data_IF_147090915003
#
_entry.id   IF_147090915003
#
_cell.length_a   1.000
_cell.length_b   1.000
_cell.length_c   1.000
_cell.angle_alpha   90.00
_cell.angle_beta   90.00
_cell.angle_gamma   90.00
#
_symmetry.space_group_name_H-M   'P 1'
#
loop_
_entity.id
_entity.type
_entity.pdbx_description
1 polymer ?
#
# COMPACT_ATOMS: atom_id res chain seq x y z
N UNK A 1 37.41 -37.48 -48.54
CA UNK A 1 37.22 -36.88 -49.78
C UNK A 1 37.07 -35.51 -49.51
N UNK A 2 37.36 -34.37 -49.36
CA UNK A 2 37.08 -33.14 -49.35
C UNK A 2 37.89 -31.85 -50.00
N UNK A 3 37.26 -30.99 -50.41
CA UNK A 3 37.73 -29.19 -50.87
C UNK A 3 36.96 -28.78 -51.63
N UNK A 4 36.37 -27.23 -51.34
CA UNK A 4 37.24 -26.54 -50.61
C UNK A 4 36.21 -25.24 -50.31
N UNK A 5 36.78 -24.45 -49.69
CA UNK A 5 36.88 -23.05 -50.01
C UNK A 5 35.27 -21.65 -49.18
N UNK A 6 35.55 -21.06 -48.44
CA UNK A 6 35.88 -19.41 -48.05
C UNK A 6 36.52 -19.03 -47.02
N UNK A 7 37.46 -17.80 -47.48
CA UNK A 7 38.15 -17.11 -46.47
C UNK A 7 37.63 -15.65 -46.65
N UNK A 8 37.81 -15.05 -45.43
CA UNK A 8 38.34 -13.51 -45.21
C UNK A 8 38.49 -13.26 -43.75
N UNK A 9 38.84 -12.61 -43.34
CA UNK A 9 39.88 -11.94 -43.08
C UNK A 9 39.98 -10.50 -41.85
N UNK A 10 41.08 -10.58 -40.67
CA UNK A 10 40.97 -10.09 -39.70
C UNK A 10 42.00 -9.10 -39.65
N UNK A 11 41.89 -8.00 -39.35
CA UNK A 11 42.91 -7.29 -37.99
C UNK A 11 41.94 -5.87 -37.47
N UNK A 12 42.14 -4.98 -37.21
CA UNK A 12 43.52 -5.16 -35.48
C UNK A 12 44.74 -3.69 -35.36
N UNK A 13 44.32 -3.68 -34.52
CA UNK A 13 45.21 -2.07 -33.72
C UNK A 13 45.17 -0.73 -34.16
N UNK A 14 45.45 -0.09 -33.66
CA UNK A 14 45.55 0.40 -31.90
C UNK A 14 45.93 1.46 -31.64
N UNK A 15 45.18 2.56 -30.72
CA UNK A 15 45.54 3.80 -29.71
C UNK A 15 46.53 4.63 -30.04
N UNK A 16 46.52 6.26 -30.33
CA UNK A 16 46.56 7.45 -29.54
C UNK A 16 48.53 7.70 -30.07
N UNK A 17 48.93 9.16 -29.44
CA UNK A 17 48.36 9.91 -28.54
C UNK A 17 48.27 11.70 -29.00
N UNK A 18 47.34 12.96 -28.15
CA UNK A 18 48.29 14.11 -27.18
C UNK A 18 48.68 15.58 -28.22
N UNK A 19 47.84 16.19 -27.92
CA UNK A 19 48.23 17.46 -27.44
C UNK A 19 48.73 19.01 -28.54
N UNK A 20 48.75 20.38 -28.08
CA UNK A 20 49.22 20.94 -29.30
C UNK A 20 48.42 22.44 -28.82
N UNK A 21 48.93 22.92 -27.33
CA UNK A 21 48.10 24.25 -26.59
C UNK A 21 49.03 25.49 -27.55
N UNK A 22 48.21 26.62 -27.34
CA UNK A 22 48.43 28.09 -27.84
C UNK A 22 47.34 28.86 -27.54
N UNK A 23 47.60 29.62 -27.08
CA UNK A 23 47.10 31.16 -26.30
C UNK A 23 47.94 32.45 -26.97
N UNK A 24 47.41 33.49 -27.87
CA UNK A 24 47.16 35.00 -27.32
C UNK A 24 46.08 35.90 -27.89
N UNK A 25 45.02 36.55 -27.29
CA UNK A 25 45.10 37.54 -26.37
C UNK A 25 45.37 39.18 -27.11
N UNK A 26 44.99 40.24 -26.84
CA UNK A 26 45.27 41.69 -27.10
C UNK A 26 43.58 41.85 -27.86
N UNK A 27 43.13 43.16 -27.94
CA UNK A 27 43.48 44.43 -27.28
C UNK A 27 41.95 45.17 -27.17
N UNK A 28 41.84 45.82 -26.07
CA UNK A 28 41.00 46.52 -25.25
C UNK A 28 40.62 48.25 -26.06
N UNK A 29 39.74 48.58 -25.78
CA UNK A 29 39.46 50.33 -25.42
C UNK A 29 37.52 49.96 -25.05
N UNK A 30 36.79 50.75 -24.17
CA UNK A 30 37.13 51.18 -23.06
C UNK A 30 36.79 52.72 -23.34
N UNK A 31 35.78 53.37 -22.78
CA UNK A 31 35.46 54.76 -22.05
C UNK A 31 34.10 53.90 -21.51
N UNK A 32 34.03 54.11 -20.07
CA UNK A 32 33.39 55.65 -19.64
C UNK A 32 32.09 56.12 -19.84
N UNK A 33 31.20 56.28 -18.59
CA UNK A 33 31.22 56.41 -17.29
C UNK A 33 29.63 56.19 -17.10
N UNK A 34 29.25 55.92 -16.04
CA UNK A 34 29.58 55.96 -14.50
C UNK A 34 28.41 55.89 -13.43
N UNK A 35 27.98 55.68 -12.25
CA UNK A 35 27.20 55.89 -11.57
C UNK A 35 27.20 55.08 -10.12
N UNK A 36 27.85 55.10 -8.98
CA UNK A 36 27.23 54.91 -7.64
C UNK A 36 27.89 53.43 -7.17
N UNK A 37 28.45 53.01 -6.61
CA UNK A 37 28.37 53.01 -5.38
C UNK A 37 27.90 52.41 -3.93
N UNK A 38 27.53 52.08 -2.80
CA UNK A 38 28.77 50.88 -2.87
C UNK A 38 28.94 50.39 -1.49
N UNK A 39 29.54 49.11 -1.12
CA UNK A 39 29.26 48.31 0.38
C UNK A 39 28.10 48.49 1.25
N UNK A 40 27.38 47.20 1.26
CA UNK A 40 28.45 46.14 2.67
C UNK A 40 27.92 46.92 3.48
N UNK A 41 27.08 46.70 4.91
CA UNK A 41 26.97 46.31 6.20
C UNK A 41 25.77 46.66 6.85
N UNK A 42 26.11 45.57 8.04
CA UNK A 42 24.97 45.46 9.24
C UNK A 42 23.68 44.48 8.47
N UNK A 43 23.72 43.41 8.74
CA UNK A 43 23.99 42.42 10.28
C UNK A 43 23.02 43.05 11.32
N UNK A 44 22.10 42.84 11.97
CA UNK A 44 21.25 42.85 12.93
C UNK A 44 19.96 43.76 12.48
N UNK A 45 18.59 43.32 12.24
CA UNK A 45 17.87 43.38 13.54
C UNK A 45 16.61 42.30 13.40
N UNK A 46 16.68 41.92 14.62
CA UNK A 46 15.96 40.51 15.19
C UNK A 46 14.71 40.77 15.31
N UNK A 47 14.16 39.70 15.39
CA UNK A 47 12.66 39.40 16.12
C UNK A 47 11.44 40.10 15.81
N UNK A 48 10.99 40.01 14.88
CA UNK A 48 9.55 40.21 14.57
C UNK A 48 8.43 39.46 13.63
N UNK A 49 9.40 37.74 12.87
CA UNK A 49 8.40 37.41 11.80
C UNK A 49 7.69 35.84 12.48
N UNK A 50 8.05 35.71 13.75
CA UNK A 50 8.19 34.38 14.26
C UNK A 50 7.17 33.63 15.20
N UNK A 51 6.14 34.68 15.32
CA UNK A 51 4.90 34.82 16.03
C UNK A 51 3.28 34.23 15.08
N UNK A 52 3.71 34.12 13.46
CA UNK A 52 1.95 33.85 13.01
C UNK A 52 2.29 32.52 12.42
N UNK A 53 3.10 31.70 12.64
CA UNK A 53 3.09 30.20 11.62
C UNK A 53 2.72 29.15 12.67
N UNK A 54 2.03 29.32 13.57
CA UNK A 54 1.40 28.04 14.27
C UNK A 54 0.37 27.57 14.85
N UNK A 55 -0.24 28.09 13.55
CA UNK A 55 -2.08 27.23 13.54
C UNK A 55 -2.02 26.39 11.97
N UNK A 56 -1.23 26.36 11.30
CA UNK A 56 -1.08 25.97 9.90
C UNK A 56 -0.58 24.51 9.98
N UNK A 57 -0.20 23.17 11.20
CA UNK A 57 0.43 22.50 11.14
C UNK A 57 -0.39 21.02 11.78
N UNK A 58 -1.49 21.45 12.08
CA UNK A 58 -2.86 20.49 12.30
C UNK A 58 -3.44 19.34 11.39
N UNK A 59 -3.50 19.33 10.03
CA UNK A 59 -4.06 18.61 8.77
C UNK A 59 -2.82 17.25 8.31
N UNK A 60 -1.90 17.06 9.39
CA UNK A 60 -0.91 16.16 9.41
C UNK A 60 -1.66 14.57 9.67
N UNK A 61 -1.78 13.86 9.11
CA UNK A 61 -1.70 12.58 8.96
C UNK A 61 -3.58 12.02 9.64
N UNK A 62 -4.52 12.15 9.24
CA UNK A 62 -5.61 11.42 9.79
C UNK A 62 -5.27 9.93 9.35
N UNK A 63 -4.42 9.57 9.26
CA UNK A 63 -3.90 7.86 9.36
C UNK A 63 -3.22 7.49 10.67
N UNK A 64 -2.51 8.36 11.45
CA UNK A 64 -1.57 8.34 12.75
C UNK A 64 -2.83 8.08 13.69
N UNK A 65 -4.79 7.78 13.81
CA UNK A 65 -4.63 7.25 15.01
C UNK A 65 -5.39 6.08 15.03
N UNK A 66 -5.19 5.35 13.85
CA UNK A 66 -6.05 4.21 13.71
C UNK A 66 -5.23 2.92 14.22
N UNK A 67 -3.46 3.33 13.74
CA UNK A 67 -2.54 2.26 14.29
C UNK A 67 -2.40 2.88 16.02
N UNK A 68 -2.53 4.07 16.67
CA UNK A 68 -2.64 3.85 17.91
C UNK A 68 -3.87 3.40 18.83
N UNK A 69 -5.06 3.10 18.06
CA UNK A 69 -6.07 2.43 18.45
C UNK A 69 -5.54 1.03 18.44
N UNK A 70 -5.53 0.72 17.65
CA UNK A 70 -4.71 -0.90 17.39
C UNK A 70 -3.91 -1.15 18.58
N UNK A 71 -2.87 -0.07 19.04
CA UNK A 71 -1.54 -0.48 20.18
C UNK A 71 -2.55 -0.53 21.46
N UNK A 72 -3.39 0.42 21.79
CA UNK A 72 -4.01 0.94 22.91
C UNK A 72 -5.50 -0.12 23.45
N UNK A 73 -6.01 -0.74 22.12
CA UNK A 73 -7.49 -2.00 22.30
C UNK A 73 -6.93 -3.17 21.92
N UNK A 74 -5.43 -3.78 21.37
CA UNK A 74 -5.45 -5.17 20.41
C UNK A 74 -3.79 -5.15 21.13
N UNK A 75 -2.81 -4.72 21.94
CA UNK A 75 -1.67 -4.30 21.39
C UNK A 75 -0.61 -6.10 21.49
N UNK A 76 -1.52 -7.23 21.83
CA UNK A 76 -0.89 -8.71 21.50
C UNK A 76 -1.27 -8.75 19.93
N UNK A 77 -1.91 -8.54 19.49
CA UNK A 77 -2.67 -8.59 17.96
C UNK A 77 -2.22 -7.39 17.17
N UNK A 78 -1.39 -6.73 17.44
CA UNK A 78 -0.90 -5.75 16.86
C UNK A 78 0.74 -6.35 15.91
N UNK A 79 1.34 -6.97 16.82
CA UNK A 79 2.71 -8.06 16.19
C UNK A 79 2.15 -8.73 14.92
N UNK A 80 1.35 -9.33 15.12
CA UNK A 80 0.67 -9.96 13.61
C UNK A 80 0.27 -9.09 12.75
N UNK A 81 -0.71 -8.02 13.01
CA UNK A 81 -1.44 -7.11 12.08
C UNK A 81 -0.37 -6.35 11.46
N UNK A 82 0.56 -6.00 11.91
CA UNK A 82 1.55 -4.83 11.80
C UNK A 82 2.06 -5.85 10.72
N UNK A 83 2.67 -7.02 10.65
CA UNK A 83 3.84 -8.05 10.10
C UNK A 83 2.55 -8.54 8.32
N UNK A 84 1.24 -8.36 8.53
CA UNK A 84 0.40 -8.60 7.61
C UNK A 84 0.40 -7.57 6.86
N UNK A 85 0.15 -6.02 6.81
CA UNK A 85 -0.17 -5.00 6.84
C UNK A 85 1.70 -4.98 5.39
N UNK A 86 2.73 -5.13 6.25
CA UNK A 86 4.01 -4.73 5.90
C UNK A 86 4.42 -5.64 4.66
N UNK A 87 3.93 -6.90 4.63
CA UNK A 87 3.83 -7.68 4.00
C UNK A 87 2.54 -6.92 2.74
N UNK A 88 1.30 -6.63 2.97
CA UNK A 88 0.02 -6.41 2.42
C UNK A 88 0.37 -5.45 1.22
N UNK A 89 0.57 -4.33 1.89
CA UNK A 89 0.67 -2.89 1.24
C UNK A 89 1.18 -2.78 0.58
N UNK A 90 2.76 -2.94 0.60
CA UNK A 90 3.55 -2.61 -0.22
C UNK A 90 3.10 -3.22 -1.77
N UNK A 91 2.68 -4.62 -1.42
CA UNK A 91 2.80 -5.73 -2.77
C UNK A 91 1.40 -4.55 -3.56
N UNK A 92 0.70 -4.75 -2.71
CA UNK A 92 -0.55 -4.17 -3.39
C UNK A 92 -0.45 -2.97 -4.35
N UNK A 93 0.93 -1.66 -3.15
CA UNK A 93 1.22 -0.31 -4.66
C UNK A 93 1.76 -0.82 -5.22
N UNK A 94 2.67 -1.64 -5.46
CA UNK A 94 3.45 -2.13 -6.08
C UNK A 94 3.03 -2.57 -7.75
N UNK A 95 1.80 -3.32 -7.08
CA UNK A 95 0.97 -3.90 -8.09
C UNK A 95 -0.16 -2.45 -8.55
N UNK A 96 -0.35 -1.93 -7.85
CA UNK A 96 -0.99 -0.65 -8.49
C UNK A 96 -0.34 -0.33 -9.78
N UNK A 97 1.01 0.56 -8.93
CA UNK A 97 1.75 1.77 -10.01
C UNK A 97 2.10 0.22 -11.43
N UNK A 98 2.71 -1.34 -11.43
CA UNK A 98 2.91 -1.98 -12.61
C UNK A 98 1.40 -1.37 -13.24
N UNK A 99 0.20 -1.65 -12.71
CA UNK A 99 -1.03 -1.81 -13.79
C UNK A 99 -1.12 -0.56 -14.23
N UNK A 100 -0.97 0.90 -13.48
CA UNK A 100 -1.00 2.16 -13.79
C UNK A 100 0.36 2.23 -15.04
N UNK A 101 1.40 1.44 -15.12
CA UNK A 101 2.55 2.36 -16.15
C UNK A 101 2.03 1.27 -17.53
N UNK A 102 1.36 0.32 -17.59
CA UNK A 102 0.43 -0.06 -18.59
C UNK A 102 -0.35 0.84 -19.20
N UNK A 103 -1.15 1.16 -18.39
CA UNK A 103 -2.07 2.73 -18.89
C UNK A 103 -1.59 3.51 -19.50
N UNK A 104 -0.37 4.34 -18.43
CA UNK A 104 0.21 5.30 -19.02
C UNK A 104 1.20 4.84 -20.13
N UNK A 105 1.49 3.75 -20.48
CA UNK A 105 2.31 3.42 -21.60
C UNK A 105 3.70 4.21 -21.64
N UNK A 106 4.10 4.84 -22.73
CA UNK A 106 5.16 5.68 -23.22
C UNK A 106 5.32 6.58 -21.75
N UNK A 107 3.84 7.21 -21.30
CA UNK A 107 4.05 8.42 -20.41
C UNK A 107 4.86 7.68 -18.90
N UNK A 108 5.01 6.75 -18.36
CA UNK A 108 5.10 6.09 -17.38
C UNK A 108 6.46 6.18 -16.95
N UNK A 109 7.75 6.94 -18.35
CA UNK A 109 9.14 6.67 -18.03
C UNK A 109 9.36 8.02 -18.28
N UNK A 110 9.00 9.12 -18.56
CA UNK A 110 8.90 10.38 -18.39
C UNK A 110 9.33 10.82 -17.06
N UNK A 111 10.55 11.40 -16.85
CA UNK A 111 11.19 11.84 -15.54
C UNK A 111 10.85 13.76 -15.82
N UNK A 112 10.24 14.59 -16.47
CA UNK A 112 10.21 15.53 -16.71
C UNK A 112 8.95 15.71 -17.72
N UNK A 113 8.53 17.10 -17.48
CA UNK A 113 6.98 17.40 -18.45
C UNK A 113 5.87 17.01 -17.99
N UNK A 114 5.14 15.81 -18.14
CA UNK A 114 3.69 15.11 -18.22
C UNK A 114 4.12 15.60 -16.39
N UNK A 115 3.29 16.19 -15.72
CA UNK A 115 3.11 16.26 -14.12
C UNK A 115 4.72 16.30 -13.93
N UNK A 116 6.10 16.57 -13.94
CA UNK A 116 7.10 16.67 -13.44
C UNK A 116 7.56 15.47 -13.12
N UNK A 117 7.08 14.32 -13.75
CA UNK A 117 7.60 13.16 -13.22
C UNK A 117 7.45 12.23 -12.11
N UNK A 118 6.22 12.99 -11.67
CA UNK A 118 5.63 12.27 -10.33
C UNK A 118 5.25 10.90 -10.44
N UNK A 119 5.00 10.67 -11.29
CA UNK A 119 5.01 8.64 -11.32
C UNK A 119 6.44 7.95 -11.66
N UNK A 120 7.61 8.88 -12.33
CA UNK A 120 8.39 8.37 -11.95
C UNK A 120 8.94 8.33 -10.54
N UNK A 121 9.00 9.27 -9.92
CA UNK A 121 9.14 9.47 -8.72
C UNK A 121 8.28 8.44 -7.33
N UNK A 122 7.06 8.38 -7.21
CA UNK A 122 6.08 7.69 -6.35
C UNK A 122 6.10 5.45 -7.17
N UNK A 123 6.75 5.69 -8.28
CA UNK A 123 7.32 3.98 -8.33
C UNK A 123 8.85 3.90 -8.02
N UNK A 124 9.45 5.06 -7.95
CA UNK A 124 10.70 4.57 -7.00
C UNK A 124 10.35 4.50 -5.47
N UNK A 125 9.93 5.41 -4.88
CA UNK A 125 9.60 5.22 -3.72
C UNK A 125 8.54 4.62 -3.26
N UNK A 126 7.91 3.95 -4.13
CA UNK A 126 6.89 2.45 -3.82
C UNK A 126 8.11 1.62 -3.76
N UNK A 127 9.06 0.80 -4.75
CA UNK A 127 9.42 -0.09 -5.16
C UNK A 127 10.76 -0.14 -3.93
N UNK A 128 10.97 0.49 -2.72
CA UNK A 128 11.77 0.21 -2.23
C UNK A 128 10.81 -0.20 -0.30
N UNK A 129 10.13 0.32 -0.60
CA UNK A 129 9.06 -0.17 0.76
C UNK A 129 8.72 -1.80 1.08
N UNK A 130 8.62 -2.48 0.16
CA UNK A 130 8.70 -4.33 0.31
C UNK A 130 10.36 -4.63 1.11
N UNK A 131 10.96 -3.74 0.87
CA UNK A 131 12.64 -4.16 1.16
C UNK A 131 12.75 -3.45 2.59
N UNK A 132 12.60 -2.63 2.79
CA UNK A 132 12.93 -1.67 4.06
C UNK A 132 12.29 -1.92 5.29
N UNK A 133 12.03 -2.32 6.79
CA UNK A 133 11.87 -2.67 7.44
C UNK A 133 11.12 -4.10 7.36
N UNK A 134 12.08 -4.46 7.13
CA UNK A 134 11.69 -6.11 7.42
C UNK A 134 11.47 -6.53 5.40
N UNK A 135 12.02 -7.47 5.10
CA UNK A 135 11.68 -8.07 3.26
C UNK A 135 10.36 -9.03 3.89
N UNK A 136 9.66 -9.34 2.21
CA UNK A 136 8.35 -9.65 2.48
C UNK A 136 8.63 -11.12 2.88
N UNK A 137 10.21 -11.69 2.56
CA UNK A 137 10.04 -13.33 3.34
C UNK A 137 10.29 -13.69 5.15
N UNK A 138 10.79 -12.23 5.38
CA UNK A 138 10.91 -12.10 6.89
C UNK A 138 9.16 -12.00 7.20
N UNK A 139 8.60 -10.96 6.56
CA UNK A 139 7.26 -10.96 7.32
C UNK A 139 6.58 -12.32 6.99
N UNK A 140 6.23 -13.01 5.97
CA UNK A 140 5.69 -14.30 5.76
C UNK A 140 6.28 -15.44 6.76
N UNK A 141 7.98 -15.16 7.16
CA UNK A 141 8.30 -16.31 8.46
C UNK A 141 7.83 -16.44 9.96
N UNK A 142 7.40 -14.81 10.26
CA UNK A 142 7.13 -13.68 11.16
C UNK A 142 5.52 -14.57 11.19
N UNK A 143 4.68 -14.33 10.15
CA UNK A 143 3.14 -14.73 9.97
C UNK A 143 3.42 -16.31 10.57
N UNK A 144 3.80 -17.11 9.63
CA UNK A 144 3.47 -18.50 9.83
C UNK A 144 3.92 -19.23 11.03
N UNK A 145 5.02 -18.43 12.09
CA UNK A 145 5.19 -18.65 13.16
C UNK A 145 4.28 -18.46 13.97
N UNK A 146 3.58 -16.70 13.65
CA UNK A 146 2.36 -16.41 14.99
C UNK A 146 1.33 -17.21 14.56
N UNK A 147 1.03 -18.07 13.55
CA UNK A 147 -0.18 -18.63 13.27
C UNK A 147 -0.13 -20.25 13.59
N UNK A 148 1.17 -20.99 13.41
CA UNK A 148 1.57 -21.72 13.98
C UNK A 148 1.06 -21.87 15.46
N UNK A 149 1.75 -20.63 16.44
CA UNK A 149 1.43 -21.09 17.60
C UNK A 149 0.13 -20.46 18.39
N UNK A 150 -1.03 -19.75 17.43
CA UNK A 150 -2.07 -19.47 17.39
C UNK A 150 -2.92 -20.90 17.29
N UNK A 151 -2.58 -22.20 16.31
CA UNK A 151 -3.13 -23.28 16.37
C UNK A 151 -2.45 -24.02 17.09
N UNK A 152 -1.67 -23.99 17.98
CA UNK A 152 -1.44 -25.06 19.28
C UNK A 152 -1.76 -24.57 20.23
N UNK A 153 -1.96 -23.04 20.48
CA UNK A 153 -2.35 -22.63 21.88
C UNK A 153 -3.57 -22.16 22.03
N UNK A 154 -4.62 -22.23 21.10
CA UNK A 154 -5.75 -21.52 20.83
C UNK A 154 -5.50 -19.86 21.36
N UNK A 155 -7.32 -19.36 21.44
CA UNK A 155 -6.90 -18.13 21.96
C UNK A 155 -6.86 -17.65 23.53
N UNK A 156 -6.20 -17.27 23.70
CA UNK A 156 -5.93 -17.11 25.27
C UNK A 156 -6.19 -15.90 25.84
N UNK A 157 -6.67 -14.95 25.13
CA UNK A 157 -6.98 -13.56 25.64
C UNK A 157 -8.18 -13.20 25.46
N UNK A 158 -8.84 -12.12 26.28
CA UNK A 158 -10.00 -11.39 25.99
C UNK A 158 -10.09 -11.06 24.68
N UNK A 159 -11.84 -10.79 24.33
CA UNK A 159 -12.60 -10.68 22.89
C UNK A 159 -11.60 -9.17 22.91
N UNK A 160 -11.10 -8.77 21.94
CA UNK A 160 -11.06 -7.43 20.90
C UNK A 160 -12.42 -7.31 20.58
N UNK A 161 -12.62 -6.15 20.94
CA UNK A 161 -13.53 -5.18 19.94
C UNK A 161 -12.99 -4.37 18.97
N UNK A 162 -13.49 -5.72 17.97
CA UNK A 162 -13.33 -5.14 16.59
C UNK A 162 -13.74 -3.84 15.93
N UNK A 163 -15.41 -3.61 15.88
CA UNK A 163 -16.11 -2.77 16.14
C UNK A 163 -15.26 -1.16 16.42
N UNK A 164 -15.05 -0.99 17.55
CA UNK A 164 -14.31 0.33 18.20
C UNK A 164 -13.05 0.26 17.35
N UNK A 165 -12.18 -0.45 17.12
CA UNK A 165 -11.04 -0.76 16.30
C UNK A 165 -11.10 -0.09 14.92
N UNK A 166 -12.18 -0.51 14.43
CA UNK A 166 -12.29 -0.24 12.70
C UNK A 166 -13.98 0.95 12.54
N UNK A 167 -13.61 2.46 13.90
CA UNK A 167 -14.62 3.18 13.79
C UNK A 167 -13.54 4.08 13.25
N UNK A 168 -14.45 4.62 11.85
CA UNK A 168 -13.66 5.50 11.13
C UNK A 168 -13.92 7.19 11.28
N UNK A 169 -14.71 7.44 12.74
CA UNK A 169 -15.38 9.03 12.72
C UNK A 169 -14.82 9.13 14.71
N UNK A 170 -15.03 7.87 15.44
CA UNK A 170 -14.51 7.45 16.37
C UNK A 170 -12.94 8.46 16.71
N UNK A 171 -12.17 9.72 17.04
CA UNK A 171 -10.37 9.71 17.36
C UNK A 171 -10.11 8.64 18.50
N UNK A 172 -9.43 8.09 17.84
CA UNK A 172 -8.58 7.11 18.80
C UNK A 172 -7.69 7.85 20.12
N UNK A 173 -7.88 6.83 21.16
CA UNK A 173 -7.38 6.95 22.46
C UNK A 173 -5.85 7.72 22.88
N UNK A 174 -5.23 8.55 22.75
CA UNK A 174 -3.80 8.19 23.02
C UNK A 174 -3.37 7.45 23.73
N UNK A 175 -2.39 7.00 22.18
CA UNK A 175 -1.43 5.97 23.36
C UNK A 175 -0.81 6.06 24.36
N UNK A 176 -0.55 5.18 25.27
CA UNK A 176 0.02 5.29 26.04
C UNK A 176 1.40 4.42 26.87
N UNK A 177 2.51 4.42 26.08
CA UNK A 177 3.37 3.02 26.42
C UNK A 177 3.97 2.36 27.37
N UNK A 178 3.44 3.36 28.31
CA UNK A 178 3.65 2.30 30.13
C UNK A 178 2.42 1.55 30.33
N UNK A 179 1.55 1.83 29.96
CA UNK A 179 -0.17 0.38 30.00
C UNK A 179 0.13 -0.11 28.77
N UNK A 180 0.62 -0.20 27.36
CA UNK A 180 0.75 -1.07 26.48
C UNK A 180 1.58 -2.15 26.53
N UNK A 181 1.43 -3.19 27.25
CA UNK A 181 2.30 -4.51 27.20
C UNK A 181 1.91 -4.91 25.68
N UNK A 182 2.68 -4.52 24.56
CA UNK A 182 3.08 -4.71 23.48
C UNK A 182 3.86 -6.39 23.77
N UNK A 183 3.43 -7.23 22.88
CA UNK A 183 4.25 -8.54 22.83
C UNK A 183 4.53 -9.00 21.31
N UNK A 184 5.58 -9.52 21.34
CA UNK A 184 6.16 -9.44 19.71
C UNK A 184 6.19 -11.07 19.74
N UNK A 185 5.19 -11.43 18.45
CA UNK A 185 5.10 -13.25 18.18
C UNK A 185 3.83 -13.58 19.13
N UNK A 186 3.45 -13.07 20.09
CA UNK A 186 2.23 -13.10 20.95
C UNK A 186 0.95 -12.89 20.47
N UNK A 187 0.15 -13.36 19.27
CA UNK A 187 -0.74 -12.56 18.70
C UNK A 187 -2.29 -12.47 19.71
N UNK A 188 -2.09 -13.46 20.94
CA UNK A 188 -3.24 -13.90 21.89
C UNK A 188 -4.55 -14.70 21.09
N UNK A 189 -4.99 -14.07 19.94
CA UNK A 189 -5.89 -14.55 19.29
C UNK A 189 -5.92 -13.68 17.86
N UNK A 190 -7.26 -13.83 17.02
CA UNK A 190 -7.34 -13.06 15.83
C UNK A 190 -9.05 -12.93 15.33
N UNK A 191 -9.62 -12.59 16.15
CA UNK A 191 -10.93 -11.94 16.39
C UNK A 191 -11.59 -11.67 14.99
N UNK A 192 -10.61 -10.80 13.97
CA UNK A 192 -11.27 -10.57 12.96
C UNK A 192 -11.38 -11.70 11.71
N UNK A 193 -10.30 -12.59 11.44
CA UNK A 193 -10.41 -13.43 10.56
C UNK A 193 -12.02 -14.96 11.01
N UNK A 194 -11.56 -14.91 12.47
CA UNK A 194 -12.71 -15.82 13.06
C UNK A 194 -14.08 -15.04 13.06
N UNK A 195 -14.45 -13.84 13.13
CA UNK A 195 -15.64 -13.06 12.85
C UNK A 195 -16.36 -13.44 11.62
N UNK A 196 -15.79 -13.02 10.57
CA UNK A 196 -15.70 -13.08 9.17
C UNK A 196 -15.72 -14.34 8.74
N UNK A 197 -14.77 -15.56 8.65
CA UNK A 197 -14.57 -16.81 7.77
C UNK A 197 -14.59 -18.03 8.80
N UNK A 198 -15.58 -17.53 9.78
CA UNK A 198 -15.58 -18.74 11.29
C UNK A 198 -17.25 -19.49 10.81
N UNK A 199 -17.82 -19.75 11.59
CA UNK A 199 -19.05 -20.56 11.77
C UNK A 199 -20.42 -19.91 11.44
N UNK A 200 -20.27 -18.50 11.86
CA UNK A 200 -21.49 -17.35 11.77
C UNK A 200 -22.04 -17.47 10.22
N UNK A 201 -23.15 -17.45 10.13
CA UNK A 201 -23.90 -16.68 8.90
C UNK A 201 -24.29 -15.32 8.72
N UNK A 202 -23.77 -14.51 9.57
CA UNK A 202 -23.73 -13.28 9.92
C UNK A 202 -23.46 -12.54 8.33
N UNK A 203 -22.39 -12.87 8.01
CA UNK A 203 -21.43 -11.89 7.12
C UNK A 203 -22.61 -12.25 5.25
N UNK A 204 -23.14 -13.63 5.33
CA UNK A 204 -23.91 -14.13 4.59
C UNK A 204 -25.38 -13.08 4.09
N UNK A 205 -26.08 -12.96 5.29
CA UNK A 205 -27.60 -12.73 5.59
C UNK A 205 -26.93 -10.94 5.40
N UNK A 206 -25.88 -10.24 5.77
CA UNK A 206 -25.54 -8.90 5.43
C UNK A 206 -25.61 -8.53 4.17
N UNK A 207 -24.67 -9.65 3.62
CA UNK A 207 -24.81 -9.53 2.13
C UNK A 207 -25.74 -10.07 0.65
N UNK A 208 -26.62 -10.61 1.17
CA UNK A 208 -27.74 -11.19 1.07
C UNK A 208 -28.30 -10.66 -0.09
N UNK A 209 -28.12 -9.11 -0.48
CA UNK A 209 -28.92 -8.06 -1.41
C UNK A 209 -27.78 -8.63 -2.70
N UNK A 210 -26.37 -9.01 -2.46
CA UNK A 210 -25.48 -9.00 -3.55
C UNK A 210 -25.00 -10.45 -3.79
N UNK A 211 -25.27 -11.08 -4.72
CA UNK A 211 -25.42 -12.88 -5.14
C UNK A 211 -23.47 -12.88 -5.30
N UNK A 212 -22.73 -11.78 -6.42
CA UNK A 212 -21.49 -11.62 -6.32
C UNK A 212 -20.51 -11.78 -4.94
N UNK A 213 -21.00 -10.90 -3.93
CA UNK A 213 -20.44 -10.70 -2.83
C UNK A 213 -20.68 -12.03 -1.76
N UNK A 214 -21.70 -12.08 -1.92
CA UNK A 214 -21.94 -13.86 -1.27
C UNK A 214 -21.37 -14.64 -2.09
N UNK A 215 -21.02 -14.80 -3.21
CA UNK A 215 -19.76 -15.85 -4.10
C UNK A 215 -18.89 -15.59 -3.35
N UNK A 216 -17.98 -14.42 -3.42
CA UNK A 216 -17.11 -14.03 -2.78
C UNK A 216 -16.55 -14.41 -1.28
N UNK A 217 -17.41 -13.97 -0.77
CA UNK A 217 -17.56 -14.53 0.97
C UNK A 217 -17.33 -15.88 0.90
N UNK A 218 -18.47 -16.70 -0.03
CA UNK A 218 -18.43 -18.46 0.34
C UNK A 218 -17.17 -18.86 0.28
N UNK A 219 -16.22 -18.42 -0.93
CA UNK A 219 -14.99 -18.58 -1.46
C UNK A 219 -13.75 -18.53 -0.52
N UNK A 220 -13.99 -17.39 0.50
CA UNK A 220 -13.19 -16.57 1.16
C UNK A 220 -13.38 -17.81 2.63
N UNK A 221 -14.49 -18.17 2.53
CA UNK A 221 -14.57 -19.02 3.57
C UNK A 221 -14.48 -20.44 3.73
N UNK A 222 -14.35 -20.72 2.37
CA UNK A 222 -13.55 -22.12 2.36
C UNK A 222 -11.99 -22.29 2.25
N UNK A 223 -11.43 -21.34 1.63
CA UNK A 223 -10.05 -21.01 1.80
C UNK A 223 -9.58 -20.90 3.54
N UNK A 224 -10.58 -19.94 4.11
CA UNK A 224 -10.07 -20.44 5.61
C UNK A 224 -10.21 -21.48 6.63
N UNK A 225 -11.48 -22.63 5.95
CA UNK A 225 -11.25 -23.66 6.18
C UNK A 225 -10.01 -24.49 5.98
N UNK A 226 -9.55 -24.19 4.93
CA UNK A 226 -8.97 -25.31 4.16
C UNK A 226 -7.21 -24.79 5.15
N UNK A 227 -6.89 -23.03 5.59
CA UNK A 227 -5.53 -23.11 6.15
C UNK A 227 -6.38 -23.22 7.64
N UNK A 228 -7.09 -23.53 8.36
CA UNK A 228 -7.33 -23.91 9.64
C UNK A 228 -6.92 -25.37 9.24
N UNK A 229 -7.24 -26.35 8.62
CA UNK A 229 -6.90 -27.72 8.56
C UNK A 229 -5.68 -27.86 8.42
N UNK A 230 -5.46 -27.29 7.83
CA UNK A 230 -3.43 -26.99 7.42
C UNK A 230 -2.85 -26.80 8.88
N UNK A 231 -3.28 -25.68 9.24
CA UNK A 231 -2.34 -25.64 10.28
C UNK A 231 -2.56 -26.27 11.56
N UNK A 232 -4.11 -27.08 11.72
CA UNK A 232 -4.45 -28.11 12.51
C UNK A 232 -3.05 -29.71 12.30
N UNK A 233 -3.39 -29.73 11.31
CA UNK A 233 -2.04 -30.88 10.45
C UNK A 233 -1.07 -30.67 10.60
N UNK A 234 -0.64 -30.09 11.38
CA UNK A 234 1.02 -29.28 11.23
C UNK A 234 1.66 -29.33 10.12
N UNK A 235 1.16 -28.25 8.88
CA UNK A 235 2.10 -27.31 8.28
C UNK A 235 3.90 -27.84 8.19
N UNK A 236 4.35 -28.15 7.56
CA UNK A 236 5.90 -27.99 7.07
C UNK A 236 6.33 -26.85 7.71
N UNK A 237 7.63 -26.94 8.22
CA UNK A 237 8.22 -25.82 8.54
C UNK A 237 9.12 -25.54 7.34
N UNK A 238 8.63 -23.72 7.35
CA UNK A 238 8.87 -23.22 5.55
C UNK A 238 8.12 -22.91 4.74
N UNK A 239 6.60 -23.85 5.04
CA UNK A 239 5.49 -23.36 3.48
C UNK A 239 5.43 -22.08 4.23
N UNK A 240 5.40 -21.12 3.47
CA UNK A 240 4.84 -20.01 3.21
C UNK A 240 3.61 -19.22 2.68
N UNK A 241 3.04 -20.48 1.53
CA UNK A 241 1.43 -20.11 1.23
C UNK A 241 0.61 -20.20 2.06
N UNK A 242 0.46 -20.51 3.57
CA UNK A 242 -0.44 -20.83 4.33
C UNK A 242 -0.47 -18.96 5.33
N UNK A 243 0.67 -18.36 5.03
CA UNK A 243 1.34 -17.44 5.91
C UNK A 243 0.24 -16.10 4.69
N UNK A 244 0.51 -16.43 3.05
CA UNK A 244 -0.26 -15.69 2.14
C UNK A 244 -1.43 -15.64 2.54
N UNK A 245 -2.37 -17.00 1.84
CA UNK A 245 -3.44 -17.48 2.25
C UNK A 245 -4.27 -16.20 3.32
N UNK A 246 -3.54 -16.39 4.64
CA UNK A 246 -4.03 -16.18 5.72
C UNK A 246 -3.92 -14.15 5.57
N UNK A 247 -2.87 -13.96 4.86
CA UNK A 247 -2.81 -12.25 4.65
C UNK A 247 -4.39 -11.60 3.52
N UNK A 248 -4.46 -12.39 2.81
CA UNK A 248 -5.61 -12.03 1.81
C UNK A 248 -6.96 -12.21 2.98
N UNK A 249 -7.33 -13.35 3.56
CA UNK A 249 -7.98 -13.44 4.66
C UNK A 249 -8.49 -12.44 5.73
N UNK A 250 -6.93 -12.10 6.11
CA UNK A 250 -7.14 -11.03 6.89
C UNK A 250 -7.16 -9.54 6.29
N UNK A 251 -7.04 -9.32 5.02
CA UNK A 251 -7.48 -8.48 4.16
C UNK A 251 -8.83 -8.02 3.46
N UNK A 252 -9.88 -9.66 3.46
CA UNK A 252 -10.93 -9.48 3.18
C UNK A 252 -11.94 -9.35 4.34
N UNK A 253 -11.28 -9.48 5.49
CA UNK A 253 -12.20 -9.68 6.66
C UNK A 253 -12.03 -7.79 7.25
N UNK A 254 -10.98 -7.40 6.69
CA UNK A 254 -10.75 -5.79 7.09
C UNK A 254 -11.41 -4.93 6.24
N UNK A 255 -12.06 -5.34 5.03
CA UNK A 255 -12.54 -5.16 4.39
C UNK A 255 -13.91 -4.78 4.80
N UNK A 256 -14.41 -5.99 5.37
CA UNK A 256 -15.26 -6.76 5.48
C UNK A 256 -15.97 -5.65 6.87
N UNK A 257 -15.12 -5.55 7.55
CA UNK A 257 -15.42 -5.44 9.01
C UNK A 257 -15.05 -3.41 8.90
N UNK A 258 -14.77 -2.88 8.40
CA UNK A 258 -14.76 -1.33 7.83
C UNK A 258 -16.17 -0.52 7.32
N UNK A 259 -16.57 -1.49 6.07
CA UNK A 259 -17.82 -1.26 5.66
C UNK A 259 -19.02 -1.70 6.99
N UNK A 260 -19.14 -2.51 7.40
CA UNK A 260 -20.44 -3.29 8.20
C UNK A 260 -20.34 -1.95 9.38
N UNK A 261 -18.89 -1.74 10.24
CA UNK A 261 -19.32 -0.78 11.58
C UNK A 261 -19.30 1.03 10.84
N UNK A 262 -18.85 1.38 9.67
CA UNK A 262 -19.21 2.37 9.46
C UNK A 262 -20.30 2.65 8.10
N UNK A 263 -21.17 1.50 7.38
CA UNK A 263 -22.34 1.73 6.93
C UNK A 263 -23.19 3.10 6.86
N UNK A 264 -23.69 3.34 8.15
CA UNK A 264 -24.28 4.45 8.11
C UNK A 264 -23.70 5.90 8.50
N UNK A 265 -22.38 6.16 7.95
CA UNK A 265 -21.50 7.39 8.29
C UNK A 265 -20.79 7.18 6.71
N UNK A 266 -20.61 6.18 5.84
CA UNK A 266 -20.13 6.16 4.74
C UNK A 266 -20.96 7.04 3.82
N UNK A 267 -21.12 7.64 2.41
CA UNK A 267 -21.17 7.93 1.32
C UNK A 267 -22.23 7.22 0.78
N UNK A 268 -23.47 7.84 0.16
CA UNK A 268 -24.30 6.67 -0.09
C UNK A 268 -23.50 5.57 -1.60
N UNK A 269 -22.59 6.28 -1.89
CA UNK A 269 -21.95 5.36 -3.43
C UNK A 269 -21.26 4.10 -2.32
N UNK A 270 -20.71 4.46 -1.56
CA UNK A 270 -19.78 3.75 -0.47
C UNK A 270 -20.20 3.10 0.45
N UNK A 271 -21.89 3.47 0.90
CA UNK A 271 -22.22 2.43 1.72
C UNK A 271 -23.06 1.24 1.05
N UNK A 272 -23.12 1.58 -0.22
CA UNK A 272 -23.90 0.34 -1.26
C UNK A 272 -22.91 -0.96 -1.00
N UNK A 273 -22.41 -0.72 -0.93
CA UNK A 273 -20.91 -1.85 -1.07
C UNK A 273 -20.39 -2.19 -2.29
N UNK A 274 -20.69 -1.97 -3.43
CA UNK A 274 -20.08 -2.09 -4.75
C UNK A 274 -18.52 -2.42 -4.71
N UNK A 275 -17.77 -1.93 -4.23
CA UNK A 275 -16.35 -1.29 -3.82
C UNK A 275 -15.96 -2.33 -3.40
N UNK A 276 -16.59 -3.18 -2.29
CA UNK A 276 -16.12 -4.20 -1.29
C UNK A 276 -16.60 -5.24 -1.81
N UNK A 277 -17.72 -5.55 -3.07
CA UNK A 277 -17.97 -6.61 -4.18
C UNK A 277 -16.51 -7.06 -4.77
N UNK A 278 -16.31 -5.27 -5.56
CA UNK A 278 -14.55 -5.78 -6.16
C UNK A 278 -13.72 -5.90 -5.35
N UNK A 279 -13.50 -5.95 -4.42
CA UNK A 279 -12.38 -5.94 -3.76
C UNK A 279 -12.25 -7.57 -3.33
N UNK A 280 -13.97 -8.12 -2.66
CA UNK A 280 -13.95 -9.30 -1.93
C UNK A 280 -13.64 -10.34 -3.55
N UNK A 281 -13.80 -10.11 -4.64
CA UNK A 281 -13.98 -10.92 -6.14
C UNK A 281 -12.12 -11.11 -5.80
N UNK A 282 -11.69 -9.62 -6.14
CA UNK A 282 -10.29 -9.86 -6.03
C UNK A 282 -9.56 -10.37 -5.05
N UNK A 283 -9.71 -10.10 -4.02
CA UNK A 283 -9.28 -11.34 -3.04
C UNK A 283 -9.21 -12.51 -3.11
N UNK A 284 -11.04 -12.91 -3.48
CA UNK A 284 -11.64 -14.52 -3.35
C UNK A 284 -10.09 -14.80 -4.76
N UNK A 285 -10.24 -14.75 -5.82
CA UNK A 285 -9.12 -15.04 -7.03
C UNK A 285 -7.72 -14.87 -6.56
N UNK A 286 -7.28 -14.01 -5.95
CA UNK A 286 -5.82 -13.88 -5.07
C UNK A 286 -5.66 -15.16 -4.13
N UNK A 287 -6.69 -15.19 -3.83
CA UNK A 287 -6.85 -16.75 -2.47
C UNK A 287 -6.90 -18.06 -3.05
N UNK A 288 -7.30 -18.34 -3.95
CA UNK A 288 -7.69 -19.51 -4.99
C UNK A 288 -6.71 -19.83 -6.14
N UNK A 289 -5.76 -18.44 -6.41
CA UNK A 289 -4.69 -19.05 -7.21
C UNK A 289 -3.07 -18.46 -7.10
N UNK A 290 -2.36 -19.27 -6.78
CA UNK A 290 -0.83 -19.83 -6.06
C UNK A 290 0.12 -18.46 -7.62
N UNK A 291 -0.29 -18.33 -8.34
CA UNK A 291 0.33 -16.89 -9.33
C UNK A 291 -0.86 -16.18 -9.50
N UNK A 292 -0.36 -14.96 -8.83
CA UNK A 292 -1.44 -14.00 -9.60
C UNK A 292 -1.38 -13.35 -10.78
N UNK A 293 -1.77 -13.82 -11.96
CA UNK A 293 -1.65 -13.40 -13.48
C UNK A 293 -3.20 -12.83 -13.35
N UNK A 294 -3.74 -11.58 -13.39
CA UNK A 294 -4.69 -11.43 -13.32
C UNK A 294 -5.33 -10.89 -14.35
N UNK A 295 -5.63 -11.70 -15.72
CA UNK A 295 -6.17 -11.28 -16.75
C UNK A 295 -7.38 -10.40 -16.55
N UNK A 296 -7.12 -8.51 -16.79
CA UNK A 296 -7.85 -7.52 -16.64
C UNK A 296 -8.55 -7.20 -17.70
N UNK A 297 -8.61 -8.10 -18.91
CA UNK A 297 -9.86 -8.26 -19.70
C UNK A 297 -10.78 -9.61 -19.85
N UNK A 298 -11.10 -10.18 -19.24
CA UNK A 298 -12.28 -10.78 -19.30
C UNK A 298 -13.58 -10.39 -18.65
N UNK A 299 -14.43 -10.48 -19.75
CA UNK A 299 -15.86 -9.69 -19.53
C UNK A 299 -16.51 -9.52 -18.59
N UNK A 300 -16.73 -10.30 -17.51
CA UNK A 300 -16.71 -10.55 -16.45
C UNK A 300 -16.80 -9.70 -14.96
N UNK A 301 -15.60 -9.62 -15.12
CA UNK A 301 -15.22 -8.53 -13.71
C UNK A 301 -15.56 -7.10 -14.02
N UNK A 302 -15.62 -6.64 -14.75
CA UNK A 302 -15.93 -4.74 -15.45
C UNK A 302 -17.26 -4.96 -15.46
N UNK A 303 -18.56 -5.64 -15.01
CA UNK A 303 -19.77 -5.08 -15.41
C UNK A 303 -20.24 -3.91 -14.89
N UNK A 304 -21.16 -3.93 -15.15
CA UNK A 304 -21.94 -2.72 -14.22
C UNK A 304 -21.54 -1.89 -12.95
N UNK A 305 -21.64 -2.59 -12.34
CA UNK A 305 -21.47 -2.49 -11.01
C UNK A 305 -19.43 -2.17 -10.81
N UNK A 306 -18.72 -2.47 -11.97
CA UNK A 306 -17.31 -1.77 -12.37
C UNK A 306 -17.66 -0.20 -12.68
N UNK A 307 -18.63 -0.47 -13.48
CA UNK A 307 -18.39 1.09 -13.71
C UNK A 307 -19.29 2.16 -12.74
N UNK A 308 -19.95 1.89 -12.28
CA UNK A 308 -20.51 2.80 -11.02
C UNK A 308 -19.36 3.14 -10.25
N UNK A 309 -18.31 2.20 -9.76
CA UNK A 309 -17.61 2.43 -8.99
C UNK A 309 -16.71 3.63 -9.36
N UNK A 310 -16.44 3.29 -10.75
CA UNK A 310 -15.29 4.09 -11.56
C UNK A 310 -15.95 5.11 -11.94
N UNK A 311 -17.29 5.27 -12.06
CA UNK A 311 -18.15 6.77 -12.13
C UNK A 311 -17.91 7.50 -10.61
N UNK A 312 -18.18 6.83 -9.54
CA UNK A 312 -17.99 7.55 -8.15
C UNK A 312 -16.87 8.02 -7.83
N UNK A 313 -15.72 7.35 -8.73
CA UNK A 313 -14.30 7.69 -8.56
C UNK A 313 -13.63 8.43 -9.31
N UNK A 314 -14.20 8.44 -10.36
CA UNK A 314 -14.25 9.54 -11.59
C UNK A 314 -15.05 11.23 -10.96
N UNK A 315 -15.85 11.37 -10.13
CA UNK A 315 -16.18 11.99 -9.68
C UNK A 315 -15.94 12.98 -8.41
N UNK A 316 -14.61 11.93 -7.30
CA UNK A 316 -14.18 11.89 -6.60
C UNK A 316 -12.39 13.10 -6.98
N UNK A 317 -12.35 12.64 -8.55
CA UNK A 317 -11.26 13.18 -9.11
C UNK A 317 -11.94 14.94 -9.57
N UNK A 318 -13.01 15.29 -10.04
CA UNK A 318 -13.48 16.19 -10.49
C UNK A 318 -13.71 17.27 -9.14
N UNK A 319 -14.12 16.81 -7.98
CA UNK A 319 -14.43 17.45 -6.98
C UNK A 319 -13.02 18.12 -6.05
N UNK A 320 -11.37 17.72 -6.45
CA UNK A 320 -10.48 17.38 -6.06
C UNK A 320 -10.58 16.67 -4.57
N UNK A 321 -11.16 15.54 -4.70
CA UNK A 321 -11.01 14.48 -3.47
C UNK A 321 -9.97 13.91 -3.82
N UNK A 322 -9.39 12.94 -2.93
CA UNK A 322 -8.95 11.89 -2.67
C UNK A 322 -9.61 10.60 -2.96
N UNK A 323 -8.86 9.87 -3.43
CA UNK A 323 -9.80 8.49 -3.91
C UNK A 323 -9.76 7.39 -2.99
N UNK A 324 -11.31 7.50 -1.66
CA UNK A 324 -11.21 7.15 -0.81
C UNK A 324 -12.92 7.00 -0.12
N UNK A 325 -12.41 6.08 0.84
CA UNK A 325 -14.06 5.47 1.56
C UNK A 325 -14.99 7.00 1.91
N UNK A 326 -14.11 7.75 2.47
CA UNK A 326 -14.41 9.08 2.99
C UNK A 326 -13.61 10.12 2.21
N UNK A 327 -14.75 11.12 2.05
CA UNK A 327 -14.24 12.56 1.20
C UNK A 327 -13.01 13.00 1.83
N UNK A 328 -12.03 12.82 1.39
CA UNK A 328 -10.53 13.51 2.12
C UNK A 328 -10.48 15.19 0.53
N UNK A 329 -10.66 16.26 0.94
CA UNK A 329 -10.46 17.26 0.26
C UNK A 329 -8.82 17.09 -0.16
N UNK A 330 -8.36 17.53 -1.11
CA UNK A 330 -6.89 17.78 -1.79
C UNK A 330 -7.08 19.10 -0.85
N UNK A 331 -5.28 19.47 0.05
CA UNK A 331 -5.48 20.64 0.24
C UNK A 331 -4.93 21.72 -1.01
N UNK A 332 -5.54 22.84 -1.43
CA UNK A 332 -5.28 23.82 -2.18
C UNK A 332 -4.04 24.58 -2.32
#
# INVERSE_FOLDING_TARGET
>A
MGAPRARHGRDRLRKLPRAGDRARRTRRARTRDGAHDAAIHAHDDRRHGARRRRHGAAAGCRLGPRSAAALTLAPRRTSLWAAVTKYLVPNMCERVVRDASVVLSARSYLREGIGDGIFQKIARDIAITSIFEGTQLLQLSLITSQLTHLARAGRRDETVDVGLLSDLATPARSWNPSTTRVRVADPGGDELVERWFGQSAFALDLLASEPRAVAAVQSLRREAKALQLALATNALPGDLSLARQYCILHAAASCLQIWHTNRGRLSPESAGGEWLTLCLERLATMACCESPSPSWGGDGMGGDLGNRVFTWMLGQLERGELFSLMPLELAQ
#
